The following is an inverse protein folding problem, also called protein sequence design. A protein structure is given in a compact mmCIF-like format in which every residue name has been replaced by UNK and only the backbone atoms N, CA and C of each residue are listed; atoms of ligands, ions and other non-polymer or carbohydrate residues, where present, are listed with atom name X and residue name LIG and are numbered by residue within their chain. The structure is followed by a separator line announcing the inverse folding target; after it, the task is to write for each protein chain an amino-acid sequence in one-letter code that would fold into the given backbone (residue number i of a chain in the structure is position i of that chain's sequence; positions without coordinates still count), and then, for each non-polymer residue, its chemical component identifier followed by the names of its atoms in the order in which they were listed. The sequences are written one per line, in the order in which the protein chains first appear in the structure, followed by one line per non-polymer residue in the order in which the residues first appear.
data_IF_998015069841
#
_entry.id   IF_998015069841
#
_cell.length_a   1.000
_cell.length_b   1.000
_cell.length_c   1.000
_cell.angle_alpha   90.00
_cell.angle_beta   90.00
_cell.angle_gamma   90.00
#
_symmetry.space_group_name_H-M   'P 1'
#
loop_
_entity.id
_entity.type
_entity.pdbx_description
1 polymer ?
#
# COMPACT_ATOMS: atom_id res chain seq x y z
N UNK A 1 -34.58 18.04 -9.77
CA UNK A 1 -33.44 18.15 -11.10
C UNK A 1 -32.25 18.87 -10.22
N UNK A 2 -30.86 18.59 -9.78
CA UNK A 2 -30.53 19.12 -9.69
C UNK A 2 -28.63 18.66 -10.01
N UNK A 3 -28.28 18.72 -11.04
CA UNK A 3 -26.97 18.48 -11.90
C UNK A 3 -26.30 18.74 -11.19
N UNK A 4 -25.44 18.53 -10.24
CA UNK A 4 -24.14 19.26 -10.00
C UNK A 4 -22.74 17.78 -10.60
N UNK A 5 -22.02 18.69 -11.78
CA UNK A 5 -21.31 18.58 -12.57
C UNK A 5 -19.96 18.09 -11.94
N UNK A 6 -19.42 17.25 -12.69
CA UNK A 6 -18.44 16.34 -11.98
C UNK A 6 -17.40 17.58 -12.49
N UNK A 7 -16.70 18.04 -11.14
CA UNK A 7 -15.38 18.67 -11.37
C UNK A 7 -14.44 18.43 -11.39
N UNK A 8 -13.76 17.78 -12.55
CA UNK A 8 -12.58 17.21 -13.13
C UNK A 8 -11.58 17.97 -11.97
N UNK A 9 -10.70 16.99 -11.44
CA UNK A 9 -9.29 17.15 -10.79
C UNK A 9 -8.35 17.90 -12.00
N UNK A 10 -7.84 18.77 -11.13
CA UNK A 10 -6.83 19.73 -11.84
C UNK A 10 -5.68 19.03 -11.78
N UNK A 11 -5.07 18.33 -12.80
CA UNK A 11 -3.56 17.95 -12.92
C UNK A 11 -2.67 18.59 -11.64
N UNK A 12 -1.74 18.35 -10.82
CA UNK A 12 -0.81 18.72 -10.41
C UNK A 12 -0.32 20.07 -11.00
N UNK A 13 0.10 20.84 -10.12
CA UNK A 13 0.06 22.60 -11.10
C UNK A 13 1.99 21.82 -11.46
N UNK A 14 2.74 22.01 -12.43
CA UNK A 14 3.90 21.76 -12.90
C UNK A 14 4.44 23.08 -11.99
N UNK A 15 5.42 22.29 -10.58
CA UNK A 15 5.52 23.31 -9.79
C UNK A 15 7.57 23.05 -10.66
N UNK A 16 8.29 24.36 -10.31
CA UNK A 16 9.27 24.94 -11.34
C UNK A 16 10.28 23.76 -10.46
N UNK A 17 10.89 23.20 -11.43
CA UNK A 17 11.99 22.49 -11.37
C UNK A 17 13.01 22.98 -11.24
N UNK A 18 13.83 22.73 -9.92
CA UNK A 18 15.47 23.60 -9.89
C UNK A 18 16.14 22.02 -9.71
N UNK A 19 16.79 21.73 -10.56
CA UNK A 19 18.04 20.25 -11.00
C UNK A 19 17.33 18.82 -10.89
N UNK A 20 16.74 18.70 -12.07
CA UNK A 20 16.26 17.39 -12.10
C UNK A 20 18.04 16.88 -13.30
N UNK A 21 18.73 16.08 -13.17
CA UNK A 21 19.64 15.71 -13.57
C UNK A 21 19.30 15.60 -14.98
N UNK A 22 19.75 15.73 -16.21
CA UNK A 22 19.81 15.84 -17.51
C UNK A 22 19.13 13.93 -18.36
N UNK A 23 19.87 13.14 -16.81
CA UNK A 23 19.22 11.69 -17.10
C UNK A 23 18.49 11.36 -16.81
N UNK A 24 17.46 11.84 -15.55
CA UNK A 24 16.11 11.27 -15.24
C UNK A 24 14.82 11.85 -16.38
N UNK A 25 15.81 12.88 -16.95
CA UNK A 25 14.29 13.69 -17.99
C UNK A 25 14.43 12.81 -19.53
N UNK A 26 16.01 12.14 -19.72
CA UNK A 26 15.63 11.11 -20.50
C UNK A 26 15.24 9.95 -20.35
N UNK A 27 15.02 9.76 -19.34
CA UNK A 27 14.41 8.13 -18.74
C UNK A 27 13.28 8.66 -18.94
N UNK A 28 12.57 9.07 -18.19
CA UNK A 28 10.91 9.91 -18.10
C UNK A 28 10.29 10.06 -19.62
N UNK A 29 11.61 10.42 -20.67
CA UNK A 29 11.15 10.57 -21.85
C UNK A 29 11.39 9.00 -23.21
N UNK A 30 11.22 7.95 -22.63
CA UNK A 30 11.77 6.60 -23.18
C UNK A 30 12.79 6.82 -23.81
N UNK A 31 14.27 7.99 -23.48
CA UNK A 31 14.91 7.55 -24.18
C UNK A 31 16.58 7.00 -23.95
N UNK A 32 16.20 6.35 -22.95
CA UNK A 32 16.99 5.40 -22.01
C UNK A 32 16.90 3.87 -22.15
N UNK A 33 16.90 2.90 -22.73
CA UNK A 33 16.77 1.32 -22.19
C UNK A 33 16.53 1.32 -21.28
N UNK A 34 15.68 0.40 -21.00
CA UNK A 34 15.09 -0.50 -19.26
C UNK A 34 16.27 -0.63 -18.84
N UNK A 35 16.73 -1.61 -19.29
CA UNK A 35 18.00 -1.90 -18.54
C UNK A 35 19.01 -1.09 -18.43
N UNK A 36 19.27 0.20 -18.77
CA UNK A 36 20.57 1.14 -18.19
C UNK A 36 19.73 1.85 -17.23
N UNK A 37 17.95 2.09 -17.34
CA UNK A 37 17.23 2.90 -16.35
C UNK A 37 17.35 2.06 -15.07
N UNK A 38 17.05 0.21 -15.17
CA UNK A 38 17.68 -0.19 -14.04
C UNK A 38 18.55 -0.50 -13.51
N UNK A 39 19.90 -0.30 -14.08
CA UNK A 39 21.13 -0.37 -13.56
C UNK A 39 21.59 1.34 -12.69
N UNK A 40 20.64 2.42 -13.30
CA UNK A 40 20.64 2.90 -12.56
C UNK A 40 19.86 3.33 -11.08
N UNK A 41 18.62 2.57 -11.12
CA UNK A 41 17.85 2.25 -9.59
C UNK A 41 18.69 1.03 -9.29
N UNK A 42 19.06 0.29 -8.94
CA UNK A 42 20.22 -0.35 -8.34
C UNK A 42 21.12 0.40 -7.91
N UNK A 43 21.80 1.12 -8.59
CA UNK A 43 23.01 2.50 -7.73
C UNK A 43 22.22 2.87 -6.81
N UNK A 44 21.09 3.21 -6.86
CA UNK A 44 20.56 4.55 -6.45
C UNK A 44 19.78 3.92 -5.01
N UNK A 45 19.82 2.40 -4.99
CA UNK A 45 19.14 1.35 -3.95
C UNK A 45 20.44 1.18 -3.46
N UNK A 46 21.14 1.09 -3.79
CA UNK A 46 22.61 0.46 -3.23
C UNK A 46 23.32 1.85 -2.36
N UNK A 47 22.75 3.10 -2.96
CA UNK A 47 23.38 4.32 -2.37
C UNK A 47 22.36 4.29 -0.96
N UNK A 48 21.40 4.27 -1.28
CA UNK A 48 20.33 4.41 0.18
C UNK A 48 20.72 3.65 1.02
N UNK A 49 21.03 2.45 0.89
CA UNK A 49 21.68 1.23 2.01
C UNK A 49 22.10 1.57 2.62
N UNK A 50 23.72 2.62 2.03
CA UNK A 50 24.64 3.22 2.77
C UNK A 50 24.28 4.73 3.27
N UNK A 51 23.77 5.55 3.18
CA UNK A 51 22.78 6.60 3.96
C UNK A 51 22.08 6.52 4.61
N UNK A 52 21.07 5.08 5.04
CA UNK A 52 20.69 4.92 6.15
C UNK A 52 21.32 3.84 6.88
N UNK A 53 23.01 3.89 6.94
CA UNK A 53 23.80 3.25 7.55
C UNK A 53 23.25 1.59 7.76
N UNK A 54 22.89 1.05 6.81
CA UNK A 54 22.88 -0.31 7.04
C UNK A 54 23.41 -1.23 7.35
N UNK A 55 25.24 -0.75 6.95
CA UNK A 55 26.14 -1.87 7.34
C UNK A 55 27.12 -1.40 8.80
N UNK A 56 26.43 -0.42 9.42
CA UNK A 56 26.49 0.31 10.84
C UNK A 56 25.48 -0.11 11.82
N UNK A 57 25.66 -1.10 12.66
CA UNK A 57 24.67 -1.58 13.66
C UNK A 57 24.71 -0.40 14.67
N UNK A 58 25.74 0.53 15.08
CA UNK A 58 24.98 1.69 16.16
C UNK A 58 24.89 2.89 15.60
N UNK A 59 25.38 3.03 14.53
CA UNK A 59 24.29 4.15 13.60
C UNK A 59 22.72 4.16 13.40
N UNK A 60 22.57 2.98 12.93
CA UNK A 60 21.21 2.31 13.08
C UNK A 60 20.23 2.37 13.88
N UNK A 61 21.32 1.84 14.69
CA UNK A 61 20.22 1.92 16.04
C UNK A 61 19.49 3.21 16.55
N UNK A 62 20.58 3.91 16.89
CA UNK A 62 20.45 5.61 16.81
C UNK A 62 19.52 6.10 16.08
N UNK A 63 19.72 5.88 14.67
CA UNK A 63 18.69 6.21 13.95
C UNK A 63 17.61 6.02 13.67
N UNK A 64 17.36 4.59 14.26
CA UNK A 64 15.77 3.73 14.56
C UNK A 64 15.13 4.10 15.85
N UNK A 65 15.55 4.43 17.27
CA UNK A 65 15.73 4.96 18.49
C UNK A 65 14.98 6.46 17.86
N UNK A 66 15.55 7.33 17.21
CA UNK A 66 15.32 8.86 17.01
C UNK A 66 13.94 8.53 16.20
N UNK A 67 13.95 7.64 15.20
CA UNK A 67 13.00 7.45 14.12
C UNK A 67 11.42 7.02 14.90
N UNK A 68 11.65 6.28 15.90
CA UNK A 68 10.14 5.92 17.16
C UNK A 68 10.09 7.08 17.65
N UNK A 69 10.89 8.18 18.00
CA UNK A 69 10.76 9.52 19.32
C UNK A 69 9.76 10.58 18.02
N UNK A 70 10.17 10.47 17.13
CA UNK A 70 9.81 11.01 15.77
C UNK A 70 8.38 10.63 15.47
N UNK A 71 7.94 9.29 15.18
CA UNK A 71 6.82 8.67 15.33
C UNK A 71 5.86 8.97 16.26
N UNK A 72 6.05 8.79 17.68
CA UNK A 72 5.82 9.35 19.06
C UNK A 72 5.24 10.28 19.07
N UNK A 73 5.81 11.42 18.08
CA UNK A 73 5.89 12.94 18.29
C UNK A 73 4.67 13.25 17.29
N UNK A 74 4.58 12.60 16.29
CA UNK A 74 3.28 12.85 14.98
C UNK A 74 1.83 12.69 15.26
N UNK A 75 1.42 13.34 14.15
CA UNK A 75 -0.15 12.60 14.45
C UNK A 75 -0.26 11.24 13.60
N UNK A 76 -1.68 10.81 13.56
CA UNK A 76 -1.86 9.43 13.11
C UNK A 76 -1.19 9.32 11.60
N UNK A 77 -1.78 10.29 10.93
CA UNK A 77 -1.34 10.85 9.64
C UNK A 77 -0.70 11.97 9.42
N UNK A 78 -0.05 12.70 8.67
CA UNK A 78 0.31 13.50 8.30
C UNK A 78 -0.61 14.01 6.73
N UNK A 79 -1.59 14.46 6.63
CA UNK A 79 -2.39 15.01 5.38
C UNK A 79 -1.48 15.97 4.68
N UNK A 80 -1.16 15.26 3.85
CA UNK A 80 -0.95 15.81 2.29
C UNK A 80 -1.56 15.45 1.50
N UNK A 81 -2.42 17.20 0.85
CA UNK A 81 -3.43 16.96 -0.24
C UNK A 81 -2.84 16.01 -1.59
N UNK A 82 -1.07 16.29 -1.52
CA UNK A 82 -0.71 15.91 -2.41
C UNK A 82 -0.63 14.17 -2.43
N UNK A 83 -0.32 13.54 -1.29
CA UNK A 83 -0.41 12.01 -1.35
C UNK A 83 -1.92 11.16 -1.55
N UNK A 84 -3.08 11.82 -1.55
CA UNK A 84 -4.12 11.72 -2.34
C UNK A 84 -4.71 11.78 -3.48
N UNK A 85 -4.20 12.94 -4.10
CA UNK A 85 -4.24 13.35 -5.46
C UNK A 85 -3.06 12.48 -6.25
N UNK A 86 -1.61 12.20 -5.94
CA UNK A 86 -0.99 11.28 -6.55
C UNK A 86 -0.67 10.30 -7.17
N UNK A 87 -2.36 9.47 -6.48
CA UNK A 87 -2.42 7.91 -6.99
C UNK A 87 -3.71 7.44 -7.64
N UNK A 88 -4.61 8.53 -7.27
CA UNK A 88 -5.86 8.35 -7.29
C UNK A 88 -6.43 9.18 -8.33
N UNK A 89 -5.83 9.64 -9.43
CA UNK A 89 -6.15 10.86 -10.14
C UNK A 89 -6.32 9.93 -11.32
N UNK A 90 -6.14 8.44 -11.52
CA UNK A 90 -6.26 7.60 -12.86
C UNK A 90 -7.69 7.20 -12.57
N UNK A 91 -8.30 6.74 -13.77
CA UNK A 91 -10.20 5.86 -13.67
C UNK A 91 -9.45 4.43 -13.16
N UNK A 92 -10.63 4.14 -12.49
CA UNK A 92 -10.64 2.65 -12.31
C UNK A 92 -10.41 1.75 -13.52
N UNK A 93 -10.75 1.94 -14.54
CA UNK A 93 -10.66 0.95 -15.70
C UNK A 93 -8.72 1.54 -16.39
N UNK A 94 -8.03 2.26 -15.55
CA UNK A 94 -6.39 2.00 -15.77
C UNK A 94 -6.52 0.61 -15.06
N UNK A 95 -6.63 0.98 -13.72
CA UNK A 95 -6.26 -0.48 -13.08
C UNK A 95 -6.91 -1.80 -13.37
N UNK A 96 -7.64 -1.51 -13.66
CA UNK A 96 -8.50 -2.61 -14.53
C UNK A 96 -7.80 -3.21 -15.96
N UNK A 97 -6.99 -2.35 -16.61
CA UNK A 97 -6.81 -2.93 -18.52
C UNK A 97 -5.47 -3.51 -17.76
N UNK A 98 -4.40 -3.64 -16.60
CA UNK A 98 -3.23 -4.29 -16.36
C UNK A 98 -2.99 -5.20 -14.91
N UNK A 99 -3.92 -4.52 -13.95
CA UNK A 99 -3.67 -5.67 -12.97
C UNK A 99 -4.34 -6.83 -12.91
N UNK A 100 -4.12 -7.53 -12.09
CA UNK A 100 -4.71 -8.97 -12.38
C UNK A 100 -6.09 -8.59 -11.72
N UNK A 101 -7.30 -10.27 -12.04
CA UNK A 101 -8.49 -10.07 -12.27
C UNK A 101 -9.12 -9.50 -10.52
N UNK A 102 -8.62 -9.20 -9.41
CA UNK A 102 -8.41 -9.38 -8.04
C UNK A 102 -8.62 -7.71 -8.12
N UNK A 103 -8.29 -7.23 -9.19
CA UNK A 103 -7.69 -5.44 -8.91
C UNK A 103 -6.67 -5.49 -7.39
N UNK A 104 -5.63 -6.15 -7.12
CA UNK A 104 -4.94 -6.00 -5.85
C UNK A 104 -3.68 -5.32 -6.66
N UNK A 105 -4.10 -3.96 -5.56
CA UNK A 105 -2.67 -3.02 -6.11
C UNK A 105 -2.02 -3.08 -4.83
N UNK A 106 -0.99 -4.35 -4.88
CA UNK A 106 -0.39 -4.52 -3.39
C UNK A 106 0.72 -6.22 -3.92
N UNK A 107 1.71 -6.26 -3.13
CA UNK A 107 2.37 -7.58 -3.36
C UNK A 107 1.48 -8.79 -3.62
N UNK A 108 1.40 -9.77 -4.45
CA UNK A 108 1.13 -11.02 -4.64
C UNK A 108 2.29 -11.97 -4.03
N UNK A 109 1.37 -13.38 -3.76
CA UNK A 109 2.27 -14.41 -3.19
C UNK A 109 2.68 -15.72 -4.49
N UNK A 110 4.00 -15.94 -4.40
CA UNK A 110 4.55 -16.67 -5.62
C UNK A 110 5.47 -17.91 -4.80
N UNK A 111 4.38 -18.70 -4.07
CA UNK A 111 5.05 -19.79 -3.77
C UNK A 111 5.89 -20.75 -4.60
N UNK A 112 5.80 -21.15 -5.66
CA UNK A 112 6.43 -21.79 -6.80
C UNK A 112 7.27 -21.17 -7.64
N UNK A 113 6.97 -19.61 -7.40
CA UNK A 113 7.55 -18.79 -8.73
C UNK A 113 7.10 -18.32 -10.20
N UNK A 114 6.50 -19.43 -10.61
CA UNK A 114 5.77 -19.90 -12.10
C UNK A 114 4.40 -19.14 -12.14
N UNK A 115 4.04 -19.00 -10.64
CA UNK A 115 2.34 -18.33 -10.99
C UNK A 115 2.13 -17.06 -11.51
N UNK A 116 1.29 -16.84 -12.50
CA UNK A 116 0.42 -15.84 -13.45
C UNK A 116 0.02 -15.21 -12.53
N UNK A 117 0.02 -13.57 -12.86
CA UNK A 117 -0.50 -12.86 -12.07
C UNK A 117 -1.90 -13.16 -11.24
N UNK A 118 -3.21 -13.34 -11.67
CA UNK A 118 -4.06 -13.80 -11.26
C UNK A 118 -4.00 -14.99 -10.06
N UNK A 119 -2.78 -15.74 -10.41
CA UNK A 119 -2.56 -17.12 -9.29
C UNK A 119 -1.85 -16.16 -7.91
N UNK A 120 -1.44 -15.03 -8.46
CA UNK A 120 -0.53 -15.20 -7.22
C UNK A 120 -1.22 -13.72 -6.22
N UNK A 121 -1.75 -13.06 -7.23
CA UNK A 121 -3.32 -12.42 -6.57
C UNK A 121 -4.00 -13.31 -5.40
N UNK A 122 -4.73 -14.15 -6.33
CA UNK A 122 -5.77 -15.60 -4.71
C UNK A 122 -4.82 -16.02 -3.97
N UNK A 123 -3.68 -16.31 -4.30
CA UNK A 123 -2.89 -17.27 -3.83
C UNK A 123 -2.39 -15.83 -2.22
N UNK A 124 -2.42 -14.89 -2.26
CA UNK A 124 -1.88 -13.76 -1.05
C UNK A 124 -3.42 -13.70 -0.42
N UNK A 125 -4.58 -13.44 -1.14
CA UNK A 125 -5.52 -13.35 -0.72
C UNK A 125 -6.13 -14.47 0.66
N UNK A 126 -5.48 -15.82 -0.52
CA UNK A 126 -5.97 -17.20 0.44
C UNK A 126 -4.82 -17.18 1.57
N UNK A 127 -3.60 -16.31 1.27
CA UNK A 127 -2.75 -16.50 2.55
C UNK A 127 -3.34 -15.53 3.90
N UNK A 128 -3.77 -14.37 3.67
CA UNK A 128 -4.56 -13.36 4.55
C UNK A 128 -5.39 -14.33 4.98
N UNK A 129 -6.14 -14.99 4.58
CA UNK A 129 -7.23 -15.78 4.80
C UNK A 129 -6.74 -16.24 6.24
N UNK A 130 -5.85 -17.17 6.23
CA UNK A 130 -4.51 -18.48 6.45
C UNK A 130 -4.49 -17.60 7.86
N UNK A 131 -3.73 -16.60 7.78
CA UNK A 131 -3.36 -15.88 8.95
C UNK A 131 -3.44 -14.85 9.70
N UNK A 132 -4.84 -14.32 8.99
CA UNK A 132 -5.70 -13.32 9.95
C UNK A 132 -6.81 -14.31 10.85
N UNK A 133 -6.60 -15.63 10.17
CA UNK A 133 -7.81 -16.71 10.63
C UNK A 133 -9.05 -16.21 10.65
N UNK A 134 -9.40 -16.33 9.25
CA UNK A 134 -10.96 -15.46 8.83
C UNK A 134 -11.58 -16.78 8.37
N UNK A 135 -12.88 -16.51 8.49
CA UNK A 135 -13.83 -17.87 8.75
C UNK A 135 -14.96 -17.16 8.68
N UNK A 136 -16.21 -18.04 8.16
CA UNK A 136 -17.50 -17.71 7.79
C UNK A 136 -18.42 -17.34 9.33
N UNK A 137 -19.07 -16.54 9.15
CA UNK A 137 -19.85 -15.86 10.24
C UNK A 137 -19.41 -14.60 10.93
N UNK A 138 -18.28 -14.28 10.42
CA UNK A 138 -17.73 -13.26 11.39
C UNK A 138 -18.04 -11.62 10.74
N UNK A 139 -17.48 -10.99 11.38
CA UNK A 139 -17.87 -9.46 10.97
C UNK A 139 -15.94 -9.11 10.62
N UNK A 140 -15.84 -8.54 9.68
CA UNK A 140 -14.55 -8.35 9.29
C UNK A 140 -14.42 -6.89 8.63
N UNK A 141 -13.26 -6.14 9.24
CA UNK A 141 -13.04 -5.00 8.61
C UNK A 141 -11.82 -5.23 7.49
N UNK A 142 -12.13 -4.48 6.35
CA UNK A 142 -11.18 -4.25 5.42
C UNK A 142 -10.65 -2.67 5.75
N UNK A 143 -9.14 -2.29 6.43
CA UNK A 143 -8.94 -1.22 6.83
C UNK A 143 -7.92 -0.77 5.39
N UNK A 144 -8.11 -0.10 4.98
CA UNK A 144 -7.79 0.91 3.91
C UNK A 144 -7.61 -0.17 2.91
N UNK A 145 -8.86 -0.41 2.15
CA UNK A 145 -9.59 -1.57 1.65
C UNK A 145 -9.19 -1.67 -0.48
N UNK A 146 -8.52 -0.07 -0.48
CA UNK A 146 -8.56 0.21 -2.14
C UNK A 146 -9.22 0.30 -2.91
N UNK A 147 -9.42 -0.95 -4.14
CA UNK A 147 -10.56 -1.55 -4.84
C UNK A 147 -11.30 -2.78 -4.24
N UNK A 148 -11.05 -2.73 -3.18
CA UNK A 148 -11.57 -3.73 -3.05
C UNK A 148 -11.18 -5.24 -3.04
N UNK A 149 -10.08 -5.18 -3.30
CA UNK A 149 -9.75 -7.02 -4.23
C UNK A 149 -9.58 -7.88 -2.81
N UNK A 150 -9.62 -7.27 -1.18
CA UNK A 150 -9.80 -8.65 -0.10
C UNK A 150 -11.15 -8.16 0.25
N UNK A 151 -11.69 -7.15 0.75
CA UNK A 151 -13.45 -7.02 0.93
C UNK A 151 -14.22 -7.74 0.02
N UNK A 152 -13.87 -7.50 -1.57
CA UNK A 152 -15.46 -8.72 -2.23
C UNK A 152 -14.91 -9.83 -2.39
N UNK A 153 -13.43 -10.26 -2.15
CA UNK A 153 -13.06 -11.92 -2.28
C UNK A 153 -13.75 -12.10 -1.15
N UNK A 154 -13.48 -11.69 0.54
CA UNK A 154 -13.56 -12.33 1.39
C UNK A 154 -15.10 -12.28 1.25
N UNK A 155 -16.25 -11.51 0.92
CA UNK A 155 -17.91 -11.36 0.79
C UNK A 155 -17.93 -12.33 0.27
N UNK A 156 -17.40 -12.39 -1.14
CA UNK A 156 -17.78 -13.98 -1.57
C UNK A 156 -17.42 -15.52 -1.26
N UNK A 157 -16.21 -15.82 -0.42
CA UNK A 157 -16.25 -16.95 -0.02
C UNK A 157 -16.35 -16.60 1.54
N UNK A 158 -16.97 -15.75 1.91
CA UNK A 158 -17.54 -16.46 3.58
C UNK A 158 -19.19 -15.58 3.30
N UNK A 159 -19.80 -16.05 3.07
CA UNK A 159 -21.64 -15.34 2.99
C UNK A 159 -22.47 -15.21 3.79
N UNK A 160 -21.78 -15.86 5.24
CA UNK A 160 -22.13 -15.69 6.21
C UNK A 160 -21.99 -14.81 7.00
N UNK A 161 -20.23 -14.31 6.43
CA UNK A 161 -19.72 -13.08 7.29
C UNK A 161 -20.58 -11.80 6.87
N UNK A 162 -19.90 -10.60 7.53
CA UNK A 162 -20.34 -8.99 7.46
C UNK A 162 -19.39 -8.50 7.13
N UNK A 163 -18.61 -8.23 5.78
CA UNK A 163 -17.68 -7.66 5.36
C UNK A 163 -17.86 -5.95 5.57
N UNK A 164 -16.87 -5.38 6.26
CA UNK A 164 -17.05 -3.64 6.14
C UNK A 164 -16.08 -3.45 5.33
N UNK A 165 -15.57 -2.56 4.41
CA UNK A 165 -14.72 -2.25 3.51
C UNK A 165 -14.52 -0.41 4.08
N UNK A 166 -13.54 0.19 4.58
CA UNK A 166 -13.11 1.29 4.79
C UNK A 166 -12.24 1.65 3.97
N UNK A 167 -12.42 2.97 3.06
CA UNK A 167 -11.77 3.86 2.16
C UNK A 167 -12.08 5.64 2.65
N UNK A 168 -10.81 5.93 2.46
CA UNK A 168 -10.81 7.16 2.18
C UNK A 168 -11.33 7.96 0.89
N UNK A 169 -11.62 7.23 -0.02
CA UNK A 169 -11.96 7.41 -1.50
C UNK A 169 -13.51 7.36 -1.60
N UNK A 170 -14.28 7.96 -1.93
CA UNK A 170 -15.65 7.95 -2.73
C UNK A 170 -15.71 7.43 -4.08
N UNK A 171 -14.66 7.27 -5.00
CA UNK A 171 -14.54 6.87 -6.40
C UNK A 171 -14.41 4.93 -5.87
N UNK A 172 -13.51 4.73 -5.17
CA UNK A 172 -13.12 3.27 -4.74
C UNK A 172 -14.64 2.80 -4.05
N UNK A 173 -15.50 3.50 -3.02
CA UNK A 173 -16.81 3.30 -2.49
C UNK A 173 -17.61 2.85 -3.82
N UNK A 174 -17.75 3.89 -4.83
CA UNK A 174 -18.51 3.23 -5.72
C UNK A 174 -18.29 2.91 -6.88
N UNK A 175 -17.01 2.17 -6.85
CA UNK A 175 -16.13 0.89 -7.92
C UNK A 175 -16.44 -0.15 -7.38
N UNK A 176 -16.51 -0.51 -5.66
CA UNK A 176 -16.89 -1.67 -4.98
C UNK A 176 -18.17 -2.17 -5.05
N UNK A 177 -18.96 -1.27 -4.42
CA UNK A 177 -20.62 -1.01 -4.75
C UNK A 177 -21.17 -1.68 -5.65
N UNK A 178 -20.40 -1.17 -6.77
CA UNK A 178 -21.22 -1.49 -8.23
C UNK A 178 -20.36 -3.37 -8.61
N UNK A 179 -19.33 -3.47 -8.05
CA UNK A 179 -18.90 -5.06 -8.85
C UNK A 179 -19.44 -5.34 -7.59
N UNK A 180 -19.59 -5.59 -5.97
CA UNK A 180 -20.87 -5.75 -5.10
C UNK A 180 -21.88 -6.40 -5.65
N UNK A 181 -22.74 -5.22 -6.17
CA UNK A 181 -24.00 -5.37 -6.90
C UNK A 181 -23.93 -6.74 -8.33
N UNK A 182 -23.33 -6.66 -8.90
CA UNK A 182 -22.76 -7.27 -9.86
C UNK A 182 -22.42 -8.57 -9.75
N UNK A 183 -21.82 -8.80 -8.61
CA UNK A 183 -21.76 -10.31 -7.90
C UNK A 183 -22.59 -10.64 -7.08
N UNK A 184 -23.89 -10.12 -6.75
CA UNK A 184 -24.51 -10.25 -5.61
C UNK A 184 -24.38 -10.57 -4.40
N UNK A 185 -23.43 -9.71 -4.00
CA UNK A 185 -22.74 -10.00 -2.46
C UNK A 185 -23.55 -8.67 -1.40
N UNK A 186 -24.65 -9.18 -0.94
CA UNK A 186 -25.39 -8.70 0.06
C UNK A 186 -24.77 -8.32 1.01
N UNK A 187 -23.48 -8.98 1.55
CA UNK A 187 -22.71 -9.04 2.67
C UNK A 187 -21.29 -8.50 3.19
N UNK A 188 -22.07 -7.57 2.01
CA UNK A 188 -20.48 -6.71 2.01
C UNK A 188 -21.28 -4.75 2.41
N UNK A 189 -20.38 -3.88 3.39
CA UNK A 189 -20.61 -2.96 3.23
C UNK A 189 -19.63 -2.02 2.97
N UNK A 190 -19.66 -0.81 2.53
CA UNK A 190 -18.49 -0.21 1.83
C UNK A 190 -18.64 1.39 3.01
N UNK A 191 -17.87 2.04 3.53
CA UNK A 191 -17.82 3.33 4.53
C UNK A 191 -16.74 3.88 3.82
N UNK A 192 -16.78 5.36 3.94
CA UNK A 192 -15.82 6.24 3.13
C UNK A 192 -15.24 7.07 4.15
N UNK A 193 -14.60 7.19 4.76
CA UNK A 193 -14.34 7.72 6.09
C UNK A 193 -12.47 8.03 6.26
N UNK A 194 -12.06 9.00 6.51
CA UNK A 194 -10.59 9.27 6.92
C UNK A 194 -9.92 8.59 8.37
N UNK A 195 -9.29 7.77 8.17
CA UNK A 195 -9.43 6.36 9.35
C UNK A 195 -8.64 8.18 10.60
N UNK A 196 -8.17 8.35 10.55
CA UNK A 196 -7.59 10.00 11.95
C UNK A 196 -9.13 10.42 12.13
N UNK A 197 -9.76 10.66 11.78
CA UNK A 197 -11.25 11.72 12.17
C UNK A 197 -12.48 10.74 12.47
N UNK A 198 -12.63 9.36 11.32
CA UNK A 198 -13.16 8.65 11.19
C UNK A 198 -13.40 7.44 13.10
N UNK A 199 -14.78 7.28 13.18
CA UNK A 199 -14.79 6.45 14.12
C UNK A 199 -16.53 5.59 13.82
N UNK A 200 -16.06 4.30 14.13
CA UNK A 200 -17.81 3.41 14.25
C UNK A 200 -18.32 3.71 15.49
N UNK A 201 -19.73 3.75 15.16
CA UNK A 201 -20.67 3.98 16.31
C UNK A 201 -20.76 2.98 17.36
N UNK A 202 -20.24 3.85 18.59
CA UNK A 202 -20.43 2.58 19.83
C UNK A 202 -21.44 1.90 20.05
N UNK A 203 -22.41 1.69 19.67
CA UNK A 203 -23.60 0.50 19.96
C UNK A 203 -23.70 -0.39 18.26
N UNK A 204 -22.40 -0.39 17.74
CA UNK A 204 -22.46 -1.18 16.45
C UNK A 204 -21.41 -2.60 17.02
N UNK A 205 -21.44 -2.95 16.91
CA UNK A 205 -21.35 -4.44 16.95
C UNK A 205 -19.59 -4.20 16.52
N UNK A 206 -18.68 -4.85 17.56
CA UNK A 206 -17.00 -4.88 17.42
C UNK A 206 -16.74 -5.75 16.05
N UNK A 207 -15.57 -5.76 15.97
CA UNK A 207 -15.00 -6.68 14.62
C UNK A 207 -14.50 -7.72 15.03
N UNK A 208 -14.85 -9.21 14.55
CA UNK A 208 -13.84 -10.21 14.77
C UNK A 208 -12.58 -10.37 14.55
N UNK A 209 -12.63 -9.40 13.57
CA UNK A 209 -10.89 -9.25 12.24
C UNK A 209 -11.60 -8.31 12.00
N UNK A 210 -10.07 -7.49 11.56
CA UNK A 210 -9.70 -6.42 11.26
C UNK A 210 -8.34 -6.74 10.39
N UNK A 211 -8.29 -6.62 9.04
CA UNK A 211 -7.01 -6.58 8.09
C UNK A 211 -6.74 -5.41 7.25
N UNK A 212 -5.60 -4.79 7.08
CA UNK A 212 -5.00 -3.85 6.73
C UNK A 212 -3.81 -4.30 5.63
N UNK A 213 -3.94 -3.36 4.66
CA UNK A 213 -3.09 -4.36 3.76
C UNK A 213 -2.34 -2.74 2.88
N UNK A 214 -1.10 -2.73 3.32
CA UNK A 214 -0.17 -1.80 2.91
C UNK A 214 -0.79 -0.32 2.61
N UNK A 215 -1.88 -0.06 4.12
CA UNK A 215 -2.21 1.67 4.49
C UNK A 215 -1.25 1.96 5.54
N UNK A 216 -0.58 1.09 6.44
CA UNK A 216 -0.20 1.93 7.60
C UNK A 216 1.43 2.24 7.19
N UNK A 217 2.00 2.32 5.94
CA UNK A 217 3.12 2.75 5.35
C UNK A 217 2.29 4.47 5.16
N UNK A 218 1.53 4.33 4.96
CA UNK A 218 1.05 6.25 5.26
C UNK A 218 0.71 6.80 6.34
N UNK A 219 1.05 6.02 7.13
CA UNK A 219 0.62 6.43 8.69
C UNK A 219 1.84 6.56 9.79
N UNK A 220 2.20 7.14 10.71
CA UNK A 220 3.35 7.66 11.71
C UNK A 220 2.68 7.57 13.03
N UNK A 221 2.02 8.16 14.05
CA UNK A 221 1.54 7.49 15.06
C UNK A 221 1.15 6.32 15.40
N UNK A 222 1.62 5.19 14.75
CA UNK A 222 1.38 3.67 15.03
C UNK A 222 0.58 3.28 16.77
N UNK A 223 0.80 4.13 17.24
CA UNK A 223 0.43 3.36 19.08
C UNK A 223 -0.75 4.34 19.37
N UNK A 224 -1.06 5.28 18.69
CA UNK A 224 -2.55 5.87 18.41
C UNK A 224 -3.63 5.45 17.88
N UNK A 225 -2.92 4.74 16.49
CA UNK A 225 -3.87 4.02 15.43
C UNK A 225 -3.74 2.90 16.12
N UNK A 226 -3.24 1.85 16.36
CA UNK A 226 -3.23 0.82 16.95
C UNK A 226 -4.28 0.89 18.22
N UNK A 227 -3.79 1.69 19.25
CA UNK A 227 -4.97 1.96 20.23
C UNK A 227 -6.89 2.30 19.81
N UNK A 228 -6.88 3.18 18.45
CA UNK A 228 -7.98 3.18 17.90
C UNK A 228 -8.52 2.12 17.45
N UNK A 229 -7.74 1.53 16.73
CA UNK A 229 -7.84 -0.13 15.99
C UNK A 229 -8.69 -1.39 16.97
N UNK A 230 -7.75 -1.19 18.32
CA UNK A 230 -8.42 -1.64 19.37
C UNK A 230 -9.34 -1.46 19.94
N UNK A 231 -10.14 -0.05 20.20
CA UNK A 231 -11.39 -0.02 20.77
C UNK A 231 -12.67 -0.97 19.65
N UNK A 232 -12.61 -1.07 18.11
CA UNK A 232 -12.98 -1.75 17.21
C UNK A 232 -12.64 -2.97 17.48
N UNK A 233 -11.93 -3.74 17.78
CA UNK A 233 -12.03 -5.32 17.58
C UNK A 233 -13.17 -5.72 18.81
N UNK A 234 -13.53 -6.96 18.64
CA UNK A 234 -13.82 -7.95 20.29
C UNK A 234 -13.13 -8.28 20.79
N UNK A 235 -13.10 -8.95 21.66
CA UNK A 235 -12.37 -9.18 23.05
C UNK A 235 -11.65 -9.97 22.74
N UNK A 236 -12.30 -11.53 21.85
CA UNK A 236 -10.71 -12.63 21.06
C UNK A 236 -10.62 -12.07 19.35
N UNK A 237 -11.13 -10.45 19.58
CA UNK A 237 -10.89 -9.92 17.88
C UNK A 237 -9.67 -10.06 17.53
N UNK A 238 -8.71 -10.14 16.22
CA UNK A 238 -7.53 -9.97 15.84
C UNK A 238 -7.25 -9.21 14.79
N UNK A 239 -6.55 -8.54 14.97
CA UNK A 239 -5.84 -7.31 13.90
C UNK A 239 -4.47 -8.23 13.33
N UNK A 240 -4.83 -8.00 11.88
CA UNK A 240 -3.56 -8.74 11.02
C UNK A 240 -3.23 -7.57 9.85
N UNK A 241 -1.90 -7.03 10.05
CA UNK A 241 -1.28 -6.02 9.27
C UNK A 241 -0.16 -6.61 8.08
N UNK A 242 -0.51 -6.54 6.89
CA UNK A 242 0.19 -6.68 5.67
C UNK A 242 0.96 -5.03 5.62
N UNK A 243 2.66 -5.46 5.85
CA UNK A 243 3.54 -4.18 5.27
C UNK A 243 4.63 -4.45 4.57
N UNK A 244 4.47 -3.38 3.55
CA UNK A 244 6.15 -3.80 2.83
C UNK A 244 7.34 -2.81 3.94
N UNK A 245 8.08 -3.65 4.16
CA UNK A 245 9.55 -3.40 4.62
C UNK A 245 10.54 -3.79 4.57
N UNK A 246 11.76 -2.60 5.07
CA UNK A 246 12.95 -3.43 4.84
C UNK A 246 13.17 -4.21 6.51
N UNK A 247 14.39 -5.10 5.90
CA UNK A 247 14.52 -6.13 7.09
C UNK A 247 14.74 -5.48 8.59
N UNK A 248 15.48 -4.74 8.56
CA UNK A 248 16.08 -3.94 10.24
C UNK A 248 16.06 -2.35 9.78
N UNK A 249 15.85 -1.70 8.66
CA UNK A 249 15.88 -0.33 8.70
C UNK A 249 14.50 0.51 8.51
N UNK A 250 14.42 1.52 9.11
CA UNK A 250 13.18 2.15 8.76
C UNK A 250 13.44 3.44 8.72
N UNK A 251 12.74 4.39 7.78
CA UNK A 251 13.07 5.89 7.12
C UNK A 251 11.79 6.35 6.52
N UNK A 252 11.69 7.74 6.57
CA UNK A 252 10.50 8.30 5.43
C UNK A 252 11.05 8.70 3.99
N UNK A 253 10.10 8.25 3.50
CA UNK A 253 10.24 8.74 1.96
C UNK A 253 10.34 10.15 1.79
N UNK A 254 11.71 11.14 1.95
CA UNK A 254 11.74 12.54 1.97
C UNK A 254 12.61 12.77 0.66
N UNK A 255 12.31 13.60 0.13
CA UNK A 255 13.09 14.51 -1.01
C UNK A 255 14.22 15.37 -0.74
N UNK A 256 15.32 14.29 0.06
CA UNK A 256 16.19 15.44 1.14
C UNK A 256 16.65 16.45 0.12
N UNK A 257 17.12 16.04 -1.29
CA UNK A 257 17.84 17.08 -2.22
C UNK A 257 17.24 17.06 -3.38
N UNK A 258 16.15 16.80 -3.60
CA UNK A 258 15.00 16.90 -4.87
C UNK A 258 15.52 16.15 -5.84
N UNK A 259 16.61 15.16 -5.70
CA UNK A 259 16.57 14.09 -6.69
C UNK A 259 15.80 12.51 -6.47
N UNK A 260 15.21 12.88 -4.79
CA UNK A 260 14.14 11.52 -4.90
C UNK A 260 13.05 11.35 -5.93
N UNK A 261 12.98 10.86 -7.23
CA UNK A 261 12.22 10.89 -8.25
C UNK A 261 11.21 10.23 -7.53
N UNK A 262 11.44 9.32 -7.20
CA UNK A 262 10.40 8.15 -6.29
C UNK A 262 9.39 8.85 -5.36
N UNK A 263 9.89 9.32 -4.45
CA UNK A 263 9.07 9.91 -3.06
C UNK A 263 8.67 11.34 -3.69
N UNK A 264 8.72 11.98 -4.98
CA UNK A 264 8.17 13.18 -5.86
C UNK A 264 6.74 12.69 -6.24
N UNK A 265 6.94 11.77 -6.98
CA UNK A 265 5.94 11.47 -8.40
C UNK A 265 4.89 10.32 -7.48
N UNK A 266 5.35 9.56 -6.53
CA UNK A 266 4.25 8.44 -6.18
C UNK A 266 4.50 7.82 -4.64
N UNK A 267 5.38 8.70 -3.24
CA UNK A 267 5.46 8.37 -1.95
C UNK A 267 5.34 9.21 -1.31
N UNK A 268 4.98 10.43 -1.81
CA UNK A 268 5.25 11.53 -1.20
C UNK A 268 4.77 11.57 0.73
N UNK A 269 5.62 11.60 1.33
CA UNK A 269 5.37 11.86 3.02
C UNK A 269 5.21 10.00 3.21
N UNK A 270 5.76 9.36 2.38
CA UNK A 270 5.50 7.61 3.08
C UNK A 270 6.83 7.13 3.98
N UNK A 271 6.04 6.52 4.39
CA UNK A 271 7.32 5.78 5.37
C UNK A 271 7.53 4.57 4.79
N UNK A 272 8.96 3.99 4.65
CA UNK A 272 9.24 2.34 4.75
C UNK A 272 9.71 2.30 6.06
N UNK A 273 9.04 1.45 6.68
CA UNK A 273 9.09 1.00 7.95
C UNK A 273 10.29 -0.21 8.00
N UNK A 274 10.35 -0.57 9.67
CA UNK A 274 11.32 -1.81 9.31
C UNK A 274 10.45 -2.90 9.60
N UNK A 275 11.07 -4.50 9.73
CA UNK A 275 10.22 -5.77 9.41
C UNK A 275 9.94 -6.09 11.44
N UNK A 276 10.66 -4.83 12.35
CA UNK A 276 10.18 -4.82 13.54
C UNK A 276 9.58 -4.00 13.95
N UNK A 277 8.89 -3.03 13.56
CA UNK A 277 8.63 -1.79 13.84
C UNK A 277 7.18 -1.27 14.65
N UNK A 278 6.45 -2.26 14.58
CA UNK A 278 5.06 -2.34 15.14
C UNK A 278 5.30 -3.47 16.43
N UNK A 279 6.81 -4.03 16.39
CA UNK A 279 7.05 -4.42 18.21
C UNK A 279 7.11 -3.35 18.98
N UNK A 280 7.29 -2.25 18.66
CA UNK A 280 7.49 -1.41 19.81
C UNK A 280 6.29 -0.12 19.73
N UNK A 281 5.39 -0.34 19.03
CA UNK A 281 4.27 -0.27 19.71
C UNK A 281 2.89 -1.31 19.89
N UNK A 282 3.40 -1.54 21.65
CA UNK A 282 2.14 -2.46 21.75
C UNK A 282 1.45 -2.51 22.94
N UNK A 283 0.50 -1.34 23.11
CA UNK A 283 0.21 -0.71 24.85
C UNK A 283 -1.25 -1.15 24.81
N UNK A 284 -1.70 -1.19 23.23
CA UNK A 284 -3.60 -1.42 23.68
C UNK A 284 -3.51 -2.55 22.76
N UNK A 285 -2.48 -3.31 21.71
CA UNK A 285 -2.52 -4.89 20.45
C UNK A 285 -0.96 -5.22 21.02
N UNK A 286 -1.18 -6.52 21.50
CA UNK A 286 0.47 -7.47 21.07
C UNK A 286 0.41 -8.31 20.17
N UNK A 287 1.60 -8.07 19.48
CA UNK A 287 1.93 -9.35 18.22
C UNK A 287 1.82 -10.74 18.93
N UNK A 288 1.38 -11.67 18.28
CA UNK A 288 1.38 -12.70 18.60
C UNK A 288 2.37 -13.70 17.67
N UNK A 289 2.43 -13.18 16.42
CA UNK A 289 2.77 -13.56 15.37
C UNK A 289 3.42 -12.90 14.17
N UNK A 290 4.10 -13.20 13.62
CA UNK A 290 4.80 -12.14 12.45
C UNK A 290 5.59 -13.10 11.70
N UNK A 291 5.35 -12.99 10.38
CA UNK A 291 6.29 -13.61 9.23
C UNK A 291 6.58 -12.70 8.33
N UNK A 292 8.11 -13.25 7.47
CA UNK A 292 8.48 -12.78 6.28
C UNK A 292 8.41 -13.05 5.00
N UNK A 293 7.87 -12.53 4.12
CA UNK A 293 7.94 -12.67 2.49
C UNK A 293 8.94 -11.82 1.82
N UNK A 294 9.93 -13.22 1.53
CA UNK A 294 10.98 -12.53 0.29
C UNK A 294 10.57 -11.67 -0.83
N UNK A 295 11.75 -10.62 -0.89
CA UNK A 295 10.87 -9.29 -1.34
C UNK A 295 10.58 -9.87 -3.23
N UNK A 296 11.16 -11.14 -3.64
CA UNK A 296 11.01 -11.19 -4.72
C UNK A 296 9.82 -11.87 -4.98
N UNK A 297 8.56 -12.06 -4.08
CA UNK A 297 7.48 -12.18 -4.70
C UNK A 297 6.69 -10.58 -5.02
N UNK A 298 7.22 -9.66 -4.52
CA UNK A 298 6.76 -8.19 -4.81
C UNK A 298 7.50 -7.67 -6.17
N UNK A 299 8.57 -8.22 -6.02
CA UNK A 299 9.73 -7.80 -7.74
C UNK A 299 8.73 -8.67 -8.73
N UNK A 300 8.40 -9.67 -8.17
CA UNK A 300 7.63 -10.80 -9.79
C UNK A 300 6.22 -9.47 -10.14
N UNK A 301 5.69 -9.25 -8.72
CA UNK A 301 4.17 -8.53 -8.99
C UNK A 301 4.15 -7.28 -9.85
N UNK A 302 5.47 -6.74 -9.63
CA UNK A 302 5.61 -5.46 -10.16
C UNK A 302 6.03 -5.76 -11.26
N UNK A 303 7.00 -6.74 -11.87
CA UNK A 303 7.16 -6.69 -13.04
C UNK A 303 6.23 -7.80 -14.02
N UNK A 304 4.97 -8.23 -13.66
CA UNK A 304 3.69 -8.76 -14.12
C UNK A 304 3.36 -7.52 -14.36
N UNK A 305 2.89 -6.97 -13.56
CA UNK A 305 2.23 -5.25 -13.72
C UNK A 305 3.03 -4.42 -14.90
N UNK A 306 4.13 -3.94 -14.82
CA UNK A 306 4.92 -3.74 -15.74
C UNK A 306 4.50 -4.43 -17.50
N UNK A 307 4.77 -5.69 -17.51
CA UNK A 307 4.27 -6.32 -18.93
C UNK A 307 2.96 -6.75 -19.27
N UNK A 308 2.07 -6.45 -18.11
CA UNK A 308 0.54 -6.00 -18.29
C UNK A 308 0.41 -4.88 -18.29
N UNK A 309 0.95 -3.79 -18.52
CA UNK A 309 0.85 -2.01 -18.46
C UNK A 309 1.24 -1.93 -20.26
N UNK A 310 2.95 -2.72 -20.49
CA UNK A 310 3.22 -2.35 -21.59
C UNK A 310 2.13 -2.67 -22.65
N UNK A 311 1.73 -4.27 -22.17
CA UNK A 311 0.78 -5.17 -23.05
C UNK A 311 -0.45 -4.76 -23.65
N UNK A 312 -1.30 -3.67 -22.69
CA UNK A 312 -2.14 -2.70 -22.65
C UNK A 312 -2.08 -1.25 -23.12
N UNK A 313 -0.72 -0.91 -23.62
CA UNK A 313 -0.86 0.68 -23.80
C UNK A 313 -2.34 1.34 -24.89
N UNK A 314 -2.27 0.64 -25.89
CA UNK A 314 -3.70 1.12 -26.89
C UNK A 314 -4.68 0.90 -26.10
N UNK A 315 -4.76 0.72 -24.90
CA UNK A 315 -6.43 0.55 -23.60
C UNK A 315 -6.19 1.79 -23.18
N UNK A 316 -4.68 1.97 -22.48
CA UNK A 316 -4.76 3.15 -21.08
C UNK A 316 -3.97 4.10 -21.98
N UNK A 317 -3.69 4.41 -23.02
CA UNK A 317 -3.02 5.65 -23.68
C UNK A 317 -4.00 6.84 -24.34
N UNK A 318 -5.49 6.29 -24.31
CA UNK A 318 -7.08 7.34 -24.34
C UNK A 318 -7.20 8.15 -22.75
N UNK A 319 -6.70 7.38 -21.81
CA UNK A 319 -7.29 7.81 -20.30
C UNK A 319 -6.04 8.73 -19.96
N UNK A 320 -4.84 8.14 -20.32
CA UNK A 320 -3.77 9.05 -20.15
C UNK A 320 -3.40 10.91 -20.55
N UNK A 321 -4.03 10.53 -22.54
CA UNK A 321 -4.27 11.65 -23.04
C UNK A 321 -5.64 12.63 -22.10
N UNK A 322 -6.72 12.04 -21.59
CA UNK A 322 -7.79 12.71 -21.43
C UNK A 322 -7.45 13.16 -20.03
N UNK A 323 -6.76 12.49 -19.14
CA UNK A 323 -5.97 13.27 -17.47
C UNK A 323 -5.05 14.18 -18.16
N UNK A 324 -4.11 13.54 -18.50
CA UNK A 324 -2.45 14.36 -18.58
C UNK A 324 -2.43 15.48 -19.98
N UNK A 325 -3.33 15.53 -20.60
CA UNK A 325 -3.04 16.07 -21.84
C UNK A 325 -1.85 15.51 -22.97
N UNK A 326 -1.08 16.36 -23.05
CA UNK A 326 0.26 16.83 -23.92
C UNK A 326 0.93 15.86 -23.19
N UNK A 327 0.77 15.61 -21.99
CA UNK A 327 1.97 14.82 -20.71
C UNK A 327 1.69 13.24 -20.64
N UNK A 328 0.72 12.86 -21.70
CA UNK A 328 0.35 11.42 -21.51
C UNK A 328 1.46 10.37 -21.87
N UNK A 329 2.43 10.82 -22.83
CA UNK A 329 3.40 9.65 -23.35
C UNK A 329 4.27 10.06 -22.06
N UNK A 330 4.84 10.78 -21.34
CA UNK A 330 5.45 11.24 -20.51
C UNK A 330 5.30 10.55 -19.16
N UNK A 331 3.34 10.29 -18.56
CA UNK A 331 3.06 10.05 -17.53
C UNK A 331 3.31 8.49 -17.72
N UNK A 332 2.59 8.34 -18.85
CA UNK A 332 3.25 6.41 -19.06
C UNK A 332 4.55 5.68 -18.89
N UNK A 333 5.32 6.74 -19.35
CA UNK A 333 6.47 6.39 -19.14
C UNK A 333 6.89 6.06 -17.20
N UNK A 334 6.46 7.17 -16.62
CA UNK A 334 6.44 7.70 -15.41
C UNK A 334 6.07 6.06 -14.81
N UNK A 335 4.76 5.65 -15.31
CA UNK A 335 4.06 4.59 -14.39
C UNK A 335 4.84 3.45 -14.59
N UNK A 336 5.62 3.23 -15.99
CA UNK A 336 6.89 2.25 -15.98
C UNK A 336 7.67 2.10 -15.11
N UNK A 337 8.29 3.38 -15.35
CA UNK A 337 9.62 3.26 -14.46
C UNK A 337 9.09 3.36 -13.10
N UNK A 338 7.85 3.39 -12.01
CA UNK A 338 7.48 3.26 -10.99
C UNK A 338 7.23 1.54 -10.77
N UNK A 339 7.04 0.95 -11.71
CA UNK A 339 7.20 -0.55 -11.31
C UNK A 339 8.53 -1.11 -11.52
N UNK A 340 9.09 -0.63 -12.42
CA UNK A 340 10.95 -0.76 -12.63
C UNK A 340 11.38 -0.55 -11.05
N UNK A 341 11.20 0.90 -10.50
CA UNK A 341 11.73 0.92 -9.10
C UNK A 341 10.88 0.23 -8.20
N UNK A 342 9.89 -0.35 -8.29
CA UNK A 342 9.48 -1.14 -6.86
C UNK A 342 10.14 -2.73 -7.60
N UNK A 343 10.10 -3.11 -8.46
CA UNK A 343 10.88 -4.01 -9.07
C UNK A 343 12.11 -4.42 -8.67
N UNK A 344 12.89 -3.42 -8.83
CA UNK A 344 15.30 -3.38 -8.69
C UNK A 344 14.32 -3.67 -7.20
N UNK A 345 14.04 -2.24 -6.28
CA UNK A 345 13.77 -2.69 -4.67
C UNK A 345 13.76 -3.43 -4.15
N UNK A 346 12.71 -4.39 -4.54
CA UNK A 346 12.50 -5.50 -3.71
C UNK A 346 12.84 -6.68 -4.24
N UNK A 347 13.51 -6.58 -5.47
CA UNK A 347 14.03 -7.40 -6.01
C UNK A 347 16.03 -7.74 -5.81
N UNK A 348 15.87 -6.47 -5.19
CA UNK A 348 17.54 -6.29 -4.79
C UNK A 348 18.26 -7.57 -3.86
N UNK A 349 19.22 -7.40 -4.26
CA UNK A 349 19.93 -8.59 -3.23
C UNK A 349 18.96 -10.39 -3.15
N UNK A 350 18.81 -10.32 -4.40
CA UNK A 350 17.43 -10.95 -4.75
C UNK A 350 16.19 -11.64 -3.43
N UNK A 351 16.03 -10.68 -3.17
CA UNK A 351 15.22 -9.87 -2.42
C UNK A 351 15.17 -10.07 -0.90
N UNK A 352 16.72 -10.12 -0.63
CA UNK A 352 17.15 -10.19 0.74
C UNK A 352 17.61 -8.68 1.64
N UNK A 353 16.99 -7.73 1.32
CA UNK A 353 16.62 -6.56 2.18
C UNK A 353 15.29 -6.16 2.15
N UNK A 354 14.48 -5.68 0.88
CA UNK A 354 13.31 -5.18 1.60
C UNK A 354 12.61 -6.64 1.01
N UNK A 355 11.48 -6.64 1.57
CA UNK A 355 10.44 -7.61 1.37
C UNK A 355 9.02 -7.42 2.24
N UNK A 356 8.50 -8.02 2.60
CA UNK A 356 6.82 -7.91 3.37
C UNK A 356 6.54 -8.71 4.70
N UNK A 357 6.26 -7.84 5.50
CA UNK A 357 6.25 -8.07 6.77
C UNK A 357 4.73 -8.68 6.85
N UNK A 358 4.27 -9.62 7.37
CA UNK A 358 2.82 -10.01 8.12
C UNK A 358 2.70 -10.01 9.74
N UNK A 359 1.38 -9.43 10.35
CA UNK A 359 2.03 -8.96 11.59
C UNK A 359 0.52 -9.71 11.94
N UNK A 360 0.53 -10.43 12.98
CA UNK A 360 -0.87 -10.59 13.70
C UNK A 360 -1.24 -10.48 15.04
N UNK A 361 -1.58 -9.34 15.60
CA UNK A 361 -2.39 -8.68 17.00
C UNK A 361 -3.40 -9.51 17.37
N UNK A 362 -2.96 -9.26 18.58
CA UNK A 362 -4.56 -9.49 19.46
C UNK A 362 -4.55 -8.44 20.87
N UNK A 363 -5.84 -7.77 21.32
CA UNK A 363 -5.87 -7.14 22.29
C UNK A 363 -5.15 -7.95 23.33
N UNK A 364 -4.37 -6.90 24.50
CA UNK A 364 -3.41 -6.68 25.38
C UNK A 364 -4.51 -6.79 26.32
N UNK A 365 -4.63 -7.99 26.99
CA UNK A 365 -5.51 -8.37 28.42
C UNK A 365 -5.00 -7.52 29.84
N UNK A 366 -5.81 -6.68 29.97
CA UNK A 366 -4.89 -5.69 31.28
C UNK A 366 -5.02 -6.89 32.20
N UNK A 367 -3.72 -7.66 32.78
CA UNK A 367 -3.62 -8.69 33.51
C UNK A 367 -3.78 -7.19 34.92
N UNK A 368 -4.67 -7.72 35.05
CA UNK A 368 -4.54 -6.97 36.98
C UNK A 368 -3.97 -7.59 37.29
N UNK A 369 -2.80 -7.31 37.62
CA UNK A 369 -2.06 -7.94 39.07
C UNK A 369 -2.46 -7.85 40.55
N UNK A 370 -3.25 -8.55 40.58
CA UNK A 370 -3.81 -9.18 41.81
C UNK A 370 -2.93 -9.21 43.42
#
# INVERSE_FOLDING_TARGET
MNTTAHETPTAPADMPVRDESRIIRACERGFVPDTLVRAGMRMLIRQRLVDEHANDNALRTQAFERFLDELRASPIAIDTPAANAQHYELPDAFFEAHLGPQLKYSCGFYPHGDETLAQAELAMLELYAERAQLADGQRILDLGCGWGSLALWMAQRYPRAQVVALSNSRGQRAFIEARAAQRKLDNLRVVTGDIVEFDFARDEAPFDRIVSIEMFEHMKHYGLLLAKIARWLADDGRLFVHLFAHKTLAYHFTSRDGGDWMSRYFFTGGTMPSASLLLHFQDDLRVTRQWWLNGTHYARTANQWLASLDAARDRVMPMFRHVYGDAAALWFQRWRMFYMAVAELFGYARGGEWGVAHTLFEKRSLEVKS
#
